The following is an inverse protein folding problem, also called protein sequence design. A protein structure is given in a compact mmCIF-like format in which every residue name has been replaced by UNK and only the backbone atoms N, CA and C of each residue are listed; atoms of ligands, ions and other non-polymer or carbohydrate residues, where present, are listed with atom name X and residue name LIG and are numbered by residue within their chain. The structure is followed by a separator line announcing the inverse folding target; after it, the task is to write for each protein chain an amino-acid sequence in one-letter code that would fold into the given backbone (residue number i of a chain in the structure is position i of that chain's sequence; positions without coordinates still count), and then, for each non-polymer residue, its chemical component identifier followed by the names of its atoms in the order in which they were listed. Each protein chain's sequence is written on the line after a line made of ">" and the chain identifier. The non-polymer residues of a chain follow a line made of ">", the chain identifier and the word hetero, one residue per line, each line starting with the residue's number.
data_IF_560352635217
#
_entry.id   IF_560352635217
#
_cell.length_a   1.000
_cell.length_b   1.000
_cell.length_c   1.000
_cell.angle_alpha   90.00
_cell.angle_beta   90.00
_cell.angle_gamma   90.00
#
_symmetry.space_group_name_H-M   'P 1'
#
loop_
_entity.id
_entity.type
_entity.pdbx_description
1 polymer ?
#
# COMPACT_ATOMS: atom_id res chain seq x y z
N UNK A 1 -26.95 1.70 6.23
CA UNK A 1 -25.95 1.81 5.23
C UNK A 1 -25.29 0.90 6.61
N UNK A 2 -24.86 -0.74 5.42
CA UNK A 2 -24.12 -2.03 5.97
C UNK A 2 -22.65 -1.52 6.18
N UNK A 3 -22.39 -1.48 7.50
CA UNK A 3 -20.64 -1.53 7.83
C UNK A 3 -20.27 -2.46 6.91
N UNK A 4 -19.22 -2.24 6.01
CA UNK A 4 -18.30 -3.08 5.67
C UNK A 4 -17.05 -3.59 6.76
N UNK A 5 -17.14 -4.80 7.12
CA UNK A 5 -16.17 -4.77 7.70
C UNK A 5 -14.40 -4.93 7.66
N UNK A 6 -14.16 -4.46 6.33
CA UNK A 6 -12.49 -5.12 6.25
C UNK A 6 -11.78 -3.53 5.72
N UNK A 7 -12.52 -2.51 5.29
CA UNK A 7 -12.16 -1.49 4.41
C UNK A 7 -11.65 -0.78 6.03
N UNK A 8 -10.19 -0.60 6.52
CA UNK A 8 -9.96 0.25 7.69
C UNK A 8 -10.48 1.43 7.30
N UNK A 9 -11.56 1.90 8.15
CA UNK A 9 -12.30 2.77 8.26
C UNK A 9 -11.85 4.19 8.87
N UNK A 10 -10.46 3.95 8.72
CA UNK A 10 -9.52 4.97 9.15
C UNK A 10 -9.02 5.80 8.10
N UNK A 11 -9.11 4.88 6.68
CA UNK A 11 -8.16 5.20 5.52
C UNK A 11 -8.58 6.49 4.85
N UNK A 12 -9.72 6.15 5.01
CA UNK A 12 -10.20 7.16 4.50
C UNK A 12 -10.34 8.45 5.31
N UNK A 13 -10.32 8.53 6.52
CA UNK A 13 -10.56 9.56 7.40
C UNK A 13 -9.13 10.20 7.75
N UNK A 14 -8.12 9.22 7.03
CA UNK A 14 -6.04 9.71 6.69
C UNK A 14 -6.29 10.82 5.33
N UNK A 15 -7.04 10.19 4.56
CA UNK A 15 -6.89 10.89 2.88
C UNK A 15 -8.03 11.32 2.52
N UNK A 16 -8.57 11.78 3.83
CA UNK A 16 -9.74 13.27 3.33
C UNK A 16 -8.62 14.26 3.85
N UNK A 17 -8.35 14.14 4.98
CA UNK A 17 -7.34 15.44 5.81
C UNK A 17 -6.51 15.86 5.26
N UNK A 18 -5.95 14.91 4.31
CA UNK A 18 -4.47 14.88 3.50
C UNK A 18 -5.02 15.74 2.34
N UNK A 19 -5.93 15.77 1.37
CA UNK A 19 -5.85 15.98 0.26
C UNK A 19 -6.61 17.75 0.37
N UNK A 20 -7.52 17.49 1.52
CA UNK A 20 -7.73 19.20 1.79
C UNK A 20 -6.51 20.33 2.30
N UNK A 21 -5.67 19.57 3.39
CA UNK A 21 -4.58 20.31 3.45
C UNK A 21 -3.08 20.50 2.91
N UNK A 22 -2.93 19.28 2.29
CA UNK A 22 -1.40 19.19 1.52
C UNK A 22 -2.18 19.42 -0.10
N UNK A 23 -3.71 19.30 -0.55
CA UNK A 23 -4.26 19.88 -1.91
C UNK A 23 -4.46 21.09 -1.51
N UNK A 24 -4.27 21.97 -0.99
CA UNK A 24 -5.18 23.45 -0.27
C UNK A 24 -6.57 23.07 -0.65
N UNK A 25 -6.90 22.30 -0.74
CA UNK A 25 -8.84 22.04 -1.39
C UNK A 25 -9.68 22.33 -0.12
N UNK A 26 -11.06 22.71 -0.48
CA UNK A 26 -12.19 23.02 0.92
C UNK A 26 -12.58 21.87 1.23
N UNK A 27 -13.17 21.80 2.09
CA UNK A 27 -13.62 19.76 2.95
C UNK A 27 -14.99 19.71 2.31
N UNK A 28 -15.51 20.56 1.79
CA UNK A 28 -16.55 20.79 1.07
C UNK A 28 -16.27 19.95 -0.38
N UNK A 29 -15.65 20.26 -1.04
CA UNK A 29 -15.68 19.55 -2.19
C UNK A 29 -15.07 18.35 -1.98
N UNK A 30 -13.71 18.08 -0.98
CA UNK A 30 -13.70 16.29 -0.47
C UNK A 30 -14.56 16.15 -0.17
N UNK A 31 -15.57 16.37 0.99
CA UNK A 31 -16.64 15.44 0.89
C UNK A 31 -17.47 14.79 0.22
N UNK A 32 -18.12 15.76 -0.99
CA UNK A 32 -18.39 15.42 -2.47
C UNK A 32 -17.86 14.14 -2.89
N UNK A 33 -16.88 14.52 -3.72
CA UNK A 33 -15.53 13.75 -3.79
C UNK A 33 -15.50 12.34 -3.25
N UNK A 34 -15.52 12.03 -2.22
CA UNK A 34 -15.53 10.55 -1.26
C UNK A 34 -17.13 9.72 -1.21
N UNK A 35 -17.71 10.21 -2.39
CA UNK A 35 -19.02 9.98 -2.14
C UNK A 35 -19.56 9.46 -0.82
N UNK A 36 -19.57 10.63 0.14
CA UNK A 36 -20.52 9.72 1.20
C UNK A 36 -19.78 8.68 1.95
N UNK A 37 -18.33 8.46 1.80
CA UNK A 37 -17.61 7.72 2.50
C UNK A 37 -17.05 8.31 4.01
N UNK A 38 -17.13 9.73 3.76
CA UNK A 38 -16.73 10.11 5.01
C UNK A 38 -18.15 11.34 5.12
N UNK A 39 -18.67 11.64 6.11
CA UNK A 39 -19.67 12.56 6.46
C UNK A 39 -19.40 13.50 7.61
N UNK A 40 -19.85 14.56 7.20
CA UNK A 40 -19.86 15.75 8.21
C UNK A 40 -18.17 16.16 8.34
N UNK A 41 -17.81 15.79 7.02
CA UNK A 41 -16.15 15.85 6.92
C UNK A 41 -16.00 17.29 6.84
N UNK A 42 -16.27 18.81 6.80
CA UNK A 42 -15.59 20.05 7.70
C UNK A 42 -16.12 20.16 9.12
N UNK A 43 -17.08 19.68 9.43
CA UNK A 43 -16.83 19.39 11.16
C UNK A 43 -15.66 19.16 11.76
N UNK A 44 -15.45 17.44 11.34
CA UNK A 44 -14.67 16.53 11.33
C UNK A 44 -13.23 17.09 11.53
N UNK A 45 -12.84 17.97 10.07
CA UNK A 45 -11.66 18.20 10.05
C UNK A 45 -11.39 19.77 10.70
N UNK A 46 -12.45 20.13 11.15
CA UNK A 46 -12.05 21.31 12.13
C UNK A 46 -11.58 21.09 13.48
N UNK A 47 -12.67 20.30 14.02
CA UNK A 47 -12.35 19.64 15.54
C UNK A 47 -11.24 18.73 15.82
N UNK A 48 -10.78 17.82 14.34
CA UNK A 48 -9.18 17.53 14.32
C UNK A 48 -8.42 18.37 14.59
N UNK A 49 -8.34 19.77 13.95
CA UNK A 49 -7.55 20.60 14.01
C UNK A 49 -7.38 21.29 15.34
N UNK A 50 -8.46 21.40 15.73
CA UNK A 50 -8.69 22.01 17.02
C UNK A 50 -7.86 21.13 18.27
N UNK A 51 -8.44 19.76 18.47
CA UNK A 51 -7.55 18.74 19.39
C UNK A 51 -6.14 19.18 18.82
N UNK A 52 -5.59 18.91 17.83
CA UNK A 52 -4.26 18.59 18.14
C UNK A 52 -3.84 20.34 18.46
N UNK A 53 -4.29 21.27 18.08
CA UNK A 53 -3.80 22.87 18.69
C UNK A 53 -3.91 22.62 20.36
N UNK A 54 -5.07 21.78 20.95
CA UNK A 54 -5.15 22.27 22.47
C UNK A 54 -4.48 21.22 22.98
N UNK A 55 -3.82 20.19 22.06
CA UNK A 55 -2.70 19.16 23.00
C UNK A 55 -1.27 19.83 22.74
N UNK A 56 -1.15 20.72 21.78
CA UNK A 56 -0.04 21.04 21.30
C UNK A 56 1.01 20.20 20.43
N UNK A 57 -0.15 19.65 19.80
CA UNK A 57 0.51 18.43 18.79
C UNK A 57 0.63 18.88 17.49
N UNK A 58 1.15 18.20 16.37
CA UNK A 58 1.59 18.48 15.09
C UNK A 58 1.61 17.32 14.81
N UNK A 59 1.05 16.90 13.69
CA UNK A 59 0.83 15.98 12.37
C UNK A 59 1.88 16.41 11.43
N UNK A 60 2.32 15.76 10.10
CA UNK A 60 2.83 15.64 9.03
C UNK A 60 2.72 17.03 8.56
N UNK A 61 0.74 16.86 7.93
CA UNK A 61 0.50 17.66 6.70
C UNK A 61 0.00 19.22 7.57
N UNK A 62 -0.17 19.09 8.98
CA UNK A 62 -0.24 20.24 10.16
C UNK A 62 0.71 21.18 9.57
N UNK A 63 2.05 20.55 9.52
CA UNK A 63 3.47 21.05 10.06
C UNK A 63 3.06 22.08 8.46
N UNK A 64 3.14 22.00 7.65
CA UNK A 64 3.25 22.50 6.23
C UNK A 64 2.11 23.52 5.81
N UNK A 65 0.75 23.25 6.66
CA UNK A 65 0.06 24.09 6.31
C UNK A 65 0.04 24.89 8.02
N UNK A 66 0.42 24.57 8.79
CA UNK A 66 0.65 25.35 9.53
C UNK A 66 1.87 26.85 9.27
N UNK A 67 3.13 26.18 8.65
CA UNK A 67 3.49 26.85 8.00
C UNK A 67 3.28 27.89 7.73
N UNK A 68 2.86 27.80 6.35
CA UNK A 68 1.84 28.27 5.51
C UNK A 68 0.66 29.55 6.18
N UNK A 69 0.17 29.10 7.15
CA UNK A 69 -0.74 30.12 7.60
C UNK A 69 -0.30 30.79 8.34
N UNK A 70 1.15 30.64 8.80
CA UNK A 70 1.56 31.88 9.71
C UNK A 70 2.68 32.62 9.12
N UNK A 71 3.14 32.03 8.27
CA UNK A 71 4.02 33.16 7.13
C UNK A 71 2.83 33.99 5.79
N UNK A 72 1.47 33.41 5.75
CA UNK A 72 0.67 34.22 5.54
C UNK A 72 0.40 35.53 6.53
N UNK A 73 -0.01 35.04 7.83
CA UNK A 73 -0.96 36.05 8.59
C UNK A 73 0.09 37.02 9.49
N UNK A 74 1.40 36.52 9.50
CA UNK A 74 2.40 37.38 9.97
C UNK A 74 3.64 37.51 9.25
N UNK A 75 3.27 38.95 9.08
CA UNK A 75 4.64 39.74 7.67
C UNK A 75 6.03 39.74 8.15
N UNK A 76 6.36 39.89 9.97
CA UNK A 76 7.50 39.50 10.66
C UNK A 76 8.66 38.12 10.16
N UNK A 77 7.36 37.22 10.38
CA UNK A 77 7.70 36.02 10.44
C UNK A 77 8.12 35.21 8.62
N UNK A 78 7.28 35.96 7.85
CA UNK A 78 7.21 35.83 6.15
C UNK A 78 9.22 36.63 6.32
N UNK A 79 9.11 37.67 6.46
CA UNK A 79 10.38 38.76 5.96
C UNK A 79 11.61 38.04 6.64
N UNK A 80 11.24 37.28 7.66
CA UNK A 80 12.39 36.48 8.62
C UNK A 80 12.71 35.59 7.92
N UNK A 81 11.97 34.22 7.78
CA UNK A 81 11.61 33.42 6.67
C UNK A 81 12.71 33.91 5.35
N UNK A 82 11.97 34.39 4.67
CA UNK A 82 12.65 35.02 3.34
C UNK A 82 14.17 35.59 3.28
N UNK A 83 14.61 36.28 4.67
CA UNK A 83 16.10 36.58 4.88
C UNK A 83 17.01 35.19 4.83
N UNK A 84 16.56 34.49 5.68
CA UNK A 84 16.66 33.05 5.43
C UNK A 84 17.22 32.39 4.82
N UNK A 85 15.92 31.89 4.01
CA UNK A 85 16.05 31.32 2.58
C UNK A 85 16.19 32.51 1.29
N UNK A 86 17.40 32.69 1.41
CA UNK A 86 17.71 34.00 0.18
C UNK A 86 17.06 33.34 -1.60
N UNK A 87 17.72 31.91 -1.22
CA UNK A 87 17.99 31.19 -2.41
C UNK A 87 16.85 29.40 -1.99
N UNK A 88 15.87 29.37 -2.82
CA UNK A 88 15.58 27.93 -2.46
C UNK A 88 15.63 26.98 -3.50
N UNK A 89 16.69 26.10 -3.15
CA UNK A 89 16.86 24.53 -3.60
C UNK A 89 16.00 23.11 -3.48
N UNK A 90 15.13 23.35 -4.51
CA UNK A 90 14.13 22.20 -4.55
C UNK A 90 14.52 20.97 -5.23
N UNK A 91 14.51 20.21 -4.83
CA UNK A 91 14.73 18.16 -5.50
C UNK A 91 13.30 17.80 -5.61
N UNK A 92 12.94 16.78 -6.49
CA UNK A 92 11.66 16.36 -6.94
C UNK A 92 10.61 17.18 -6.91
N UNK A 93 10.85 18.12 -7.97
CA UNK A 93 9.61 19.51 -7.79
C UNK A 93 8.63 18.62 -8.44
N UNK A 94 8.45 17.53 -9.08
CA UNK A 94 7.05 17.23 -9.47
C UNK A 94 6.06 16.57 -8.48
N UNK A 95 7.18 15.85 -7.37
CA UNK A 95 6.25 15.32 -6.26
C UNK A 95 5.48 15.92 -5.46
N UNK A 96 5.68 17.22 -5.57
CA UNK A 96 5.22 18.36 -4.40
C UNK A 96 3.95 18.71 -4.71
N UNK A 97 3.31 18.71 -3.20
CA UNK A 97 1.59 18.58 -3.40
C UNK A 97 1.21 20.17 -3.92
N UNK A 98 -0.14 20.91 -3.89
CA UNK A 98 -0.41 22.41 -3.79
C UNK A 98 0.09 23.22 -2.76
N UNK A 99 0.16 22.49 -1.91
CA UNK A 99 0.34 23.03 -0.40
C UNK A 99 2.35 23.57 -0.15
N UNK A 100 3.50 22.33 -0.89
CA UNK A 100 4.26 22.71 -0.63
C UNK A 100 4.70 23.70 -1.87
N UNK A 101 4.10 23.79 -3.06
CA UNK A 101 4.27 24.61 -4.19
C UNK A 101 3.69 25.94 -3.47
N UNK A 102 3.25 26.07 -2.80
CA UNK A 102 2.56 27.74 -2.14
C UNK A 102 3.54 27.85 -1.23
N UNK A 103 3.93 26.64 0.11
CA UNK A 103 5.30 27.41 0.84
C UNK A 103 6.30 27.31 0.30
N UNK A 104 6.93 27.03 -0.65
CA UNK A 104 7.93 27.59 -1.61
C UNK A 104 7.65 28.98 -2.00
N UNK A 105 6.93 29.20 -2.64
CA UNK A 105 6.24 30.63 -3.12
C UNK A 105 6.19 31.89 -2.06
N UNK A 106 5.98 31.69 -0.89
CA UNK A 106 5.96 31.82 0.57
C UNK A 106 7.45 32.58 0.76
N UNK A 107 8.41 31.48 0.78
CA UNK A 107 9.22 31.54 0.97
C UNK A 107 10.60 32.68 0.36
N UNK A 108 10.36 31.89 -1.13
CA UNK A 108 10.84 33.00 -1.97
C UNK A 108 10.67 34.02 -2.18
N UNK A 109 9.07 34.54 -1.76
CA UNK A 109 8.71 35.92 -2.04
C UNK A 109 8.76 36.18 -3.48
N UNK A 110 8.54 37.62 -3.77
CA UNK A 110 8.40 37.65 -5.20
C UNK A 110 9.86 37.84 -5.92
N UNK A 111 10.69 37.91 -5.21
CA UNK A 111 12.24 37.72 -6.47
C UNK A 111 12.38 36.21 -6.67
N UNK A 112 11.22 35.55 -6.39
CA UNK A 112 11.17 34.13 -6.82
C UNK A 112 12.74 33.20 -6.84
N UNK A 113 13.44 33.44 -6.18
CA UNK A 113 14.99 33.19 -5.99
C UNK A 113 14.50 31.32 -6.18
N UNK A 114 14.08 30.50 -6.98
CA UNK A 114 13.72 29.14 -6.81
C UNK A 114 14.89 28.21 -7.84
N UNK A 115 15.22 27.69 -7.35
CA UNK A 115 16.25 26.31 -8.46
C UNK A 115 15.10 24.83 -8.00
N UNK A 116 14.27 24.76 -9.06
CA UNK A 116 13.74 23.54 -8.98
C UNK A 116 14.37 22.58 -9.77
N UNK A 117 14.77 21.42 -9.31
CA UNK A 117 15.23 19.86 -10.15
C UNK A 117 14.12 18.78 -10.07
N UNK A 118 13.78 18.33 -11.16
CA UNK A 118 12.84 17.35 -10.73
C UNK A 118 13.06 16.60 -12.20
N UNK A 119 12.03 16.12 -12.69
CA UNK A 119 11.45 15.13 -14.00
C UNK A 119 9.94 14.72 -13.93
N UNK A 120 9.20 15.52 -14.87
CA UNK A 120 7.84 14.97 -15.48
C UNK A 120 7.55 13.90 -15.67
N UNK A 121 8.82 12.81 -15.85
CA UNK A 121 8.10 11.28 -16.60
C UNK A 121 8.38 10.63 -15.23
N UNK A 122 8.92 11.39 -14.16
CA UNK A 122 9.01 10.21 -12.80
C UNK A 122 8.17 10.82 -11.45
N UNK A 123 6.52 11.22 -11.76
CA UNK A 123 5.61 12.13 -10.63
C UNK A 123 5.01 10.25 -10.89
N UNK A 124 5.33 10.36 -9.30
CA UNK A 124 4.12 8.70 -9.18
C UNK A 124 3.65 8.66 -7.51
N UNK A 125 3.49 9.94 -7.00
CA UNK A 125 2.23 10.47 -5.72
C UNK A 125 1.28 11.26 -6.52
N UNK A 126 0.81 11.20 -7.21
CA UNK A 126 -0.53 11.31 -7.90
C UNK A 126 -1.47 11.55 -7.14
N UNK A 127 -1.34 10.26 -6.47
CA UNK A 127 -2.44 10.04 -4.92
C UNK A 127 -2.47 10.61 -4.27
N UNK A 128 -1.44 11.27 -3.71
CA UNK A 128 -0.83 12.55 -2.35
C UNK A 128 -1.13 13.75 -3.23
N UNK A 129 -1.45 14.00 -4.27
CA UNK A 129 -1.72 15.60 -5.14
C UNK A 129 -0.28 16.26 -5.67
N UNK A 130 0.72 15.13 -5.95
CA UNK A 130 1.71 15.58 -7.02
C UNK A 130 1.33 15.50 -8.32
N UNK A 131 2.20 16.25 -9.27
CA UNK A 131 1.41 16.55 -10.69
C UNK A 131 2.86 17.08 -11.32
N UNK A 132 2.74 16.51 -12.66
CA UNK A 132 4.19 16.24 -13.38
C UNK A 132 4.04 18.08 -14.02
N UNK A 133 2.83 18.93 -13.98
CA UNK A 133 2.33 19.83 -14.06
C UNK A 133 3.12 21.28 -13.77
N UNK A 134 3.97 20.75 -12.39
CA UNK A 134 4.52 21.88 -11.62
C UNK A 134 5.98 21.80 -12.19
N UNK A 135 6.68 21.43 -13.15
CA UNK A 135 8.02 21.29 -13.74
C UNK A 135 7.21 21.73 -15.30
N UNK A 136 6.44 21.31 -16.02
CA UNK A 136 5.89 21.94 -17.31
C UNK A 136 5.25 23.23 -17.06
N UNK A 137 4.43 23.38 -16.21
CA UNK A 137 4.21 24.79 -15.82
C UNK A 137 4.85 25.73 -15.05
N UNK A 138 6.17 25.57 -14.76
CA UNK A 138 7.15 25.94 -13.73
C UNK A 138 6.97 27.49 -14.12
N UNK A 139 7.26 27.44 -15.65
CA UNK A 139 7.41 29.07 -15.97
C UNK A 139 6.57 30.16 -15.54
N UNK A 140 5.25 30.02 -15.45
CA UNK A 140 3.70 30.10 -15.15
C UNK A 140 4.09 30.09 -13.16
N UNK A 141 4.58 29.02 -12.45
CA UNK A 141 5.21 29.43 -10.97
C UNK A 141 5.58 30.41 -10.69
N UNK A 142 6.73 30.31 -11.43
CA UNK A 142 8.31 31.44 -11.06
C UNK A 142 8.10 32.42 -12.73
N UNK A 143 7.74 33.31 -12.72
CA UNK A 143 8.29 34.67 -13.62
C UNK A 143 9.59 34.64 -13.89
N UNK A 144 9.87 34.61 -15.16
CA UNK A 144 11.64 34.81 -16.07
C UNK A 144 13.13 33.62 -15.07
N UNK A 145 11.88 32.81 -15.13
CA UNK A 145 12.84 31.05 -14.83
C UNK A 145 13.09 30.89 -16.22
N UNK A 146 14.74 30.25 -16.17
CA UNK A 146 15.02 29.21 -16.91
C UNK A 146 15.09 28.19 -17.00
N UNK A 147 15.35 27.61 -18.46
CA UNK A 147 15.33 25.46 -17.83
C UNK A 147 17.14 25.32 -18.49
N UNK A 148 17.02 24.12 -17.86
CA UNK A 148 18.65 23.83 -17.98
C UNK A 148 18.42 22.20 -18.19
N UNK A 149 18.09 22.09 -19.34
CA UNK A 149 17.70 20.29 -19.71
C UNK A 149 19.32 19.62 -19.43
N UNK A 150 19.11 18.51 -18.76
CA UNK A 150 20.12 17.38 -18.83
C UNK A 150 19.33 16.13 -19.36
N UNK A 151 20.52 15.95 -20.39
CA UNK A 151 19.83 15.30 -21.48
C UNK A 151 20.79 13.52 -21.28
N UNK A 152 22.12 13.52 -20.38
CA UNK A 152 22.83 12.25 -20.56
C UNK A 152 22.65 11.45 -19.12
N UNK A 153 22.66 10.31 -19.52
CA UNK A 153 22.10 9.36 -18.38
C UNK A 153 23.48 8.51 -17.96
N UNK A 154 23.62 9.16 -16.84
CA UNK A 154 25.02 8.22 -16.11
C UNK A 154 25.02 6.83 -15.97
N UNK A 155 23.67 6.41 -15.08
CA UNK A 155 23.28 5.24 -14.36
C UNK A 155 23.08 4.47 -15.07
N UNK A 156 22.28 4.52 -16.21
CA UNK A 156 21.81 2.76 -16.65
C UNK A 156 22.60 2.96 -18.80
N UNK A 157 23.23 1.64 -18.79
CA UNK A 157 23.22 0.89 -19.71
C UNK A 157 22.08 1.85 -21.32
N UNK A 158 22.59 1.61 -22.22
CA UNK A 158 22.25 2.19 -23.55
C UNK A 158 20.06 1.20 -23.77
N UNK A 159 20.70 0.26 -23.42
CA UNK A 159 18.98 -1.02 -23.69
C UNK A 159 18.34 -0.21 -22.88
N UNK A 160 18.93 -0.08 -21.58
CA UNK A 160 17.88 0.82 -20.27
C UNK A 160 17.35 1.64 -20.68
N UNK A 161 18.56 2.44 -21.39
CA UNK A 161 17.70 4.02 -21.55
C UNK A 161 16.88 4.12 -22.72
N UNK A 162 17.26 3.35 -23.51
CA UNK A 162 15.97 3.12 -25.02
C UNK A 162 15.13 2.68 -24.20
N UNK A 163 15.30 1.53 -23.90
CA UNK A 163 13.83 1.02 -23.28
C UNK A 163 12.63 1.73 -22.71
N UNK A 164 13.31 2.41 -21.50
CA UNK A 164 12.75 3.42 -20.63
C UNK A 164 11.95 5.09 -21.69
N UNK A 165 12.92 5.48 -22.50
CA UNK A 165 12.39 6.19 -23.69
C UNK A 165 11.35 5.47 -24.79
N UNK A 166 11.36 4.39 -25.13
CA UNK A 166 10.36 4.12 -25.98
C UNK A 166 8.94 4.24 -24.69
N UNK A 167 9.11 3.43 -23.56
CA UNK A 167 8.40 3.17 -22.98
C UNK A 167 7.25 4.73 -22.37
N UNK A 168 8.51 5.71 -22.25
CA UNK A 168 7.69 7.15 -21.71
C UNK A 168 7.26 7.89 -22.73
N UNK A 169 7.66 7.54 -24.22
CA UNK A 169 6.97 7.89 -25.69
C UNK A 169 4.88 8.06 -25.69
N UNK A 170 5.04 7.12 -24.72
CA UNK A 170 3.60 7.30 -24.78
C UNK A 170 2.54 8.04 -23.76
N UNK A 171 3.59 8.68 -23.24
CA UNK A 171 2.90 9.62 -21.94
C UNK A 171 2.78 11.21 -23.17
N UNK A 172 1.57 11.95 -22.93
CA UNK A 172 0.72 12.44 -23.45
C UNK A 172 1.39 14.09 -22.63
N UNK A 173 1.10 14.43 -21.36
CA UNK A 173 1.79 15.63 -20.97
C UNK A 173 3.05 15.38 -20.16
N UNK A 174 3.57 15.72 -20.86
CA UNK A 174 5.45 15.74 -20.77
C UNK A 174 6.15 16.58 -21.16
N UNK A 175 7.35 17.52 -20.81
CA UNK A 175 8.25 18.17 -21.49
C UNK A 175 9.11 17.33 -22.55
N UNK A 176 9.37 18.10 -23.47
CA UNK A 176 9.90 17.51 -24.84
C UNK A 176 11.19 17.27 -24.51
N UNK A 177 11.77 15.98 -24.24
CA UNK A 177 13.13 15.50 -23.99
C UNK A 177 13.69 14.43 -24.60
N UNK A 178 14.92 14.38 -25.26
CA UNK A 178 15.60 12.98 -25.40
C UNK A 178 16.36 12.87 -24.79
N UNK A 179 16.68 11.56 -23.46
CA UNK A 179 17.85 11.37 -22.94
C UNK A 179 19.03 10.38 -23.43
N UNK A 180 19.70 10.53 -23.77
CA UNK A 180 21.00 9.13 -24.05
C UNK A 180 21.76 8.74 -23.15
N UNK A 181 22.28 7.45 -23.09
CA UNK A 181 23.31 6.96 -22.41
C UNK A 181 24.86 7.73 -22.27
N UNK A 182 25.54 7.63 -21.72
CA UNK A 182 27.00 7.93 -21.35
C UNK A 182 27.71 7.66 -22.18
N UNK A 183 28.06 8.03 -23.58
CA UNK A 183 28.72 7.22 -25.13
C UNK A 183 30.25 6.32 -24.53
N UNK A 184 30.52 6.93 -22.76
CA UNK A 184 31.93 5.92 -23.35
C UNK A 184 31.82 5.06 -21.71
N UNK A 185 30.55 4.75 -21.88
CA UNK A 185 30.28 3.26 -20.77
C UNK A 185 30.67 2.04 -21.83
N UNK A 186 31.38 1.17 -21.48
CA UNK A 186 31.47 0.02 -21.60
C UNK A 186 29.90 -0.99 -22.24
N UNK A 187 29.84 -1.71 -23.40
CA UNK A 187 28.66 -2.13 -23.20
C UNK A 187 28.70 -3.38 -22.20
N UNK A 188 27.25 -3.45 -21.99
CA UNK A 188 26.76 -4.23 -21.06
C UNK A 188 25.34 -5.76 -21.57
N UNK A 189 26.64 -7.11 -21.96
CA UNK A 189 25.72 -7.91 -22.81
C UNK A 189 24.71 -8.58 -21.56
N UNK A 190 23.25 -8.20 -21.95
CA UNK A 190 22.16 -8.68 -20.86
C UNK A 190 21.82 -7.77 -20.35
N UNK A 191 22.65 -6.14 -20.57
CA UNK A 191 21.68 -5.09 -19.71
C UNK A 191 20.22 -5.17 -19.40
N UNK A 192 19.11 -5.19 -20.24
CA UNK A 192 17.90 -5.42 -20.17
C UNK A 192 17.23 -6.58 -20.70
N UNK A 193 16.73 -7.76 -20.00
CA UNK A 193 16.01 -8.41 -20.19
C UNK A 193 15.02 -8.73 -20.42
N UNK A 194 14.21 -9.25 -21.30
CA UNK A 194 12.20 -8.95 -21.00
C UNK A 194 11.95 -10.47 -21.03
N UNK A 195 11.77 -11.15 -19.93
CA UNK A 195 11.33 -12.26 -19.34
C UNK A 195 10.01 -12.48 -18.82
N UNK A 196 8.98 -13.13 -19.37
CA UNK A 196 7.85 -13.87 -18.76
C UNK A 196 7.74 -15.29 -18.81
N UNK A 197 6.72 -15.41 -18.23
CA UNK A 197 6.42 -16.97 -17.75
C UNK A 197 5.02 -16.94 -17.07
N UNK A 198 4.47 -18.17 -16.21
CA UNK A 198 3.52 -18.57 -15.88
C UNK A 198 3.74 -18.32 -14.41
N UNK A 199 4.82 -18.52 -13.62
CA UNK A 199 5.80 -18.03 -12.37
C UNK A 199 6.38 -17.09 -12.11
N UNK A 200 6.15 -15.99 -12.01
CA UNK A 200 6.97 -14.30 -11.50
C UNK A 200 8.27 -15.04 -10.49
N UNK A 201 7.13 -15.69 -9.88
CA UNK A 201 7.78 -15.75 -8.42
C UNK A 201 9.31 -16.82 -8.91
N UNK A 202 9.36 -17.71 -9.66
CA UNK A 202 10.32 -18.39 -9.91
C UNK A 202 11.15 -18.18 -10.94
N UNK A 203 10.64 -17.20 -11.96
CA UNK A 203 11.53 -16.39 -12.66
C UNK A 203 12.29 -15.42 -11.98
N UNK A 204 11.58 -14.83 -11.72
CA UNK A 204 12.49 -13.53 -10.15
C UNK A 204 13.94 -14.21 -9.30
N UNK A 205 13.09 -15.41 -9.01
CA UNK A 205 14.17 -16.21 -7.73
C UNK A 205 15.66 -16.48 -8.74
N UNK A 206 14.98 -17.55 -10.14
CA UNK A 206 16.32 -18.40 -10.82
C UNK A 206 17.19 -17.01 -11.43
N UNK A 207 16.96 -15.72 -11.85
CA UNK A 207 17.11 -14.31 -12.07
C UNK A 207 18.42 -13.65 -11.07
N UNK A 208 18.15 -13.69 -10.10
CA UNK A 208 18.42 -13.24 -8.68
C UNK A 208 19.67 -14.74 -8.47
N UNK A 209 19.38 -15.36 -8.04
CA UNK A 209 20.14 -16.65 -7.74
C UNK A 209 21.47 -16.61 -9.09
N UNK A 210 21.01 -16.78 -10.70
CA UNK A 210 22.27 -16.97 -11.59
C UNK A 210 23.09 -15.13 -10.98
N UNK A 211 22.78 -14.47 -10.84
CA UNK A 211 23.54 -13.10 -10.46
C UNK A 211 24.18 -13.38 -9.60
N UNK A 212 23.79 -13.81 -8.21
CA UNK A 212 24.48 -14.19 -7.12
C UNK A 212 25.68 -15.76 -7.15
N UNK A 213 25.18 -16.73 -8.47
CA UNK A 213 26.56 -17.68 -8.87
C UNK A 213 27.68 -16.87 -9.31
N UNK A 214 27.39 -16.04 -10.16
CA UNK A 214 28.37 -15.17 -10.80
C UNK A 214 28.76 -13.89 -10.28
N UNK A 215 28.70 -13.97 -8.84
CA UNK A 215 29.31 -13.30 -7.51
C UNK A 215 28.81 -12.08 -7.64
N UNK A 216 28.06 -11.37 -8.33
CA UNK A 216 27.51 -10.44 -7.58
C UNK A 216 27.09 -10.37 -6.27
N UNK A 217 27.18 -9.32 -5.60
CA UNK A 217 26.93 -9.17 -4.39
C UNK A 217 25.51 -9.27 -3.86
N UNK A 218 24.98 -9.75 -3.21
CA UNK A 218 23.61 -9.30 -2.65
C UNK A 218 22.52 -8.10 -2.64
N UNK A 219 24.42 -6.95 -1.93
CA UNK A 219 23.40 -5.52 -1.75
C UNK A 219 23.50 -4.79 -3.34
N UNK A 220 23.35 -5.28 -4.03
CA UNK A 220 23.75 -4.46 -5.35
C UNK A 220 22.49 -5.17 -6.60
N UNK A 221 21.73 -6.05 -5.88
CA UNK A 221 20.88 -7.06 -6.45
C UNK A 221 18.99 -6.08 -5.78
N UNK A 222 18.48 -5.33 -6.45
CA UNK A 222 17.32 -4.89 -6.62
C UNK A 222 15.72 -5.74 -6.76
N UNK A 223 14.95 -6.24 -6.12
CA UNK A 223 13.56 -6.33 -6.47
C UNK A 223 12.85 -5.72 -6.49
N UNK A 224 12.37 -5.22 -7.95
CA UNK A 224 11.30 -4.40 -7.73
C UNK A 224 9.85 -4.56 -8.15
N UNK A 225 8.15 -4.66 -7.59
CA UNK A 225 6.93 -4.88 -7.43
C UNK A 225 6.35 -4.19 -7.61
N UNK A 226 4.97 -4.18 -8.05
CA UNK A 226 4.14 -2.86 -7.62
C UNK A 226 2.96 -3.01 -6.81
N UNK A 227 3.15 -3.92 -6.04
CA UNK A 227 2.53 -4.31 -5.02
C UNK A 227 3.86 -4.72 -3.68
N UNK A 228 3.85 -4.47 -2.86
CA UNK A 228 4.84 -5.26 -1.70
C UNK A 228 3.85 -6.52 -1.26
N UNK A 229 3.31 -7.10 -1.13
CA UNK A 229 2.70 -8.38 -1.06
C UNK A 229 3.33 -9.06 -2.52
N UNK A 230 3.48 -8.83 -3.81
CA UNK A 230 4.04 -9.64 -4.42
C UNK A 230 5.88 -9.95 -4.33
N UNK A 231 6.08 -9.26 -3.79
CA UNK A 231 7.20 -9.39 -2.74
C UNK A 231 7.60 -10.79 -2.03
N UNK A 232 6.63 -11.33 -1.54
CA UNK A 232 6.34 -12.57 -0.56
C UNK A 232 6.87 -13.52 -0.98
N UNK A 233 6.88 -14.06 -2.42
CA UNK A 233 7.16 -15.21 -2.82
C UNK A 233 8.64 -15.42 -3.12
N UNK A 234 9.49 -14.44 -3.86
CA UNK A 234 10.29 -14.13 -4.26
C UNK A 234 11.19 -13.72 -2.49
N UNK A 235 11.00 -13.45 -1.48
CA UNK A 235 11.89 -13.48 -0.07
C UNK A 235 11.71 -14.61 0.21
N UNK A 236 10.16 -14.88 0.84
CA UNK A 236 10.68 -16.48 1.04
C UNK A 236 11.38 -17.57 0.48
N UNK A 237 11.44 -17.48 -0.85
CA UNK A 237 12.02 -18.46 -1.77
C UNK A 237 13.60 -18.07 -1.69
N UNK A 238 14.06 -16.85 -1.93
CA UNK A 238 15.56 -16.69 -1.40
C UNK A 238 16.02 -16.61 0.17
N UNK A 239 15.47 -16.50 0.91
CA UNK A 239 15.22 -16.76 2.24
C UNK A 239 15.92 -18.14 2.47
N UNK A 240 15.04 -19.16 1.73
CA UNK A 240 15.22 -20.21 2.12
C UNK A 240 16.46 -21.12 0.98
N UNK A 241 17.03 -20.43 -0.20
CA UNK A 241 18.18 -20.25 -0.64
C UNK A 241 19.24 -20.17 -0.18
N UNK A 242 19.53 -19.62 0.98
CA UNK A 242 20.48 -18.64 1.87
C UNK A 242 20.58 -17.66 1.21
N UNK A 243 20.44 -16.52 0.30
CA UNK A 243 20.50 -15.55 -0.73
C UNK A 243 20.21 -14.30 0.56
N UNK A 244 21.28 -13.51 1.13
CA UNK A 244 21.08 -12.39 1.91
C UNK A 244 20.07 -11.53 1.37
N UNK A 245 18.98 -10.98 2.16
CA UNK A 245 18.12 -10.14 1.42
C UNK A 245 17.23 -9.03 2.69
N UNK A 246 17.59 -8.00 2.59
CA UNK A 246 16.38 -6.90 3.56
C UNK A 246 15.02 -7.29 3.43
N UNK A 247 14.41 -7.95 4.74
CA UNK A 247 13.53 -8.74 4.55
C UNK A 247 12.86 -7.59 4.17
N UNK A 248 11.38 -7.70 3.34
CA UNK A 248 10.38 -6.57 2.94
C UNK A 248 9.54 -7.19 3.71
N UNK A 249 9.46 -8.31 4.48
CA UNK A 249 7.97 -8.86 5.08
C UNK A 249 8.80 -9.58 6.44
N UNK A 250 8.19 -8.52 7.56
CA UNK A 250 8.21 -8.83 8.68
C UNK A 250 7.49 -9.69 9.09
N UNK A 251 7.25 -10.13 10.36
CA UNK A 251 5.95 -11.37 11.19
C UNK A 251 4.59 -10.84 11.08
N UNK A 252 4.45 -9.18 10.86
CA UNK A 252 2.98 -8.83 11.08
C UNK A 252 2.23 -9.14 9.57
N UNK A 253 2.87 -9.81 8.75
CA UNK A 253 2.36 -10.39 7.65
C UNK A 253 1.54 -11.70 7.72
N UNK A 254 2.06 -12.29 8.73
CA UNK A 254 1.00 -13.45 9.26
C UNK A 254 -0.03 -13.08 9.88
N UNK A 255 0.20 -11.82 10.92
CA UNK A 255 -1.34 -11.54 10.93
C UNK A 255 -2.21 -10.87 10.16
N UNK A 256 -1.81 -10.57 8.96
CA UNK A 256 -3.35 -10.16 8.00
C UNK A 256 -4.29 -10.79 7.96
N UNK A 257 -5.67 -10.26 7.51
CA UNK A 257 -6.70 -10.87 8.07
C UNK A 257 -7.04 -12.59 7.42
N UNK A 258 -6.54 -12.31 5.84
CA UNK A 258 -6.86 -13.34 5.02
C UNK A 258 -5.59 -15.22 5.32
N UNK A 259 -3.96 -14.11 6.32
CA UNK A 259 -3.07 -15.07 5.93
C UNK A 259 -3.21 -15.69 7.44
N UNK A 260 -4.17 -15.34 8.56
CA UNK A 260 -4.02 -15.51 9.80
C UNK A 260 -5.39 -16.66 9.76
N UNK A 261 -6.08 -16.20 9.02
CA UNK A 261 -7.38 -17.16 8.87
C UNK A 261 -7.47 -18.50 8.09
N UNK A 262 -6.14 -18.30 7.24
CA UNK A 262 -5.87 -19.45 6.41
C UNK A 262 -4.69 -20.58 7.77
N UNK A 263 -3.93 -19.71 8.30
CA UNK A 263 -3.24 -20.22 9.18
C UNK A 263 -4.46 -20.86 10.33
N UNK A 264 -5.01 -20.18 11.12
CA UNK A 264 -6.12 -21.07 11.68
C UNK A 264 -6.64 -22.38 11.33
N UNK A 265 -7.40 -21.93 9.89
CA UNK A 265 -7.76 -23.86 9.35
C UNK A 265 -7.15 -24.61 9.24
N UNK A 266 -5.95 -24.29 8.96
CA UNK A 266 -4.42 -25.17 8.77
C UNK A 266 -4.60 -25.89 10.45
N UNK A 267 -4.38 -24.95 11.62
CA UNK A 267 -4.26 -25.82 12.61
C UNK A 267 -5.33 -26.11 13.22
N UNK A 268 -6.88 -25.47 13.04
CA UNK A 268 -7.75 -26.40 13.50
C UNK A 268 -7.81 -28.08 12.46
N UNK A 269 -7.25 -28.00 11.16
CA UNK A 269 -7.39 -29.23 10.34
C UNK A 269 -6.79 -30.25 11.23
N UNK A 270 -5.36 -29.90 11.71
CA UNK A 270 -4.33 -31.10 12.20
C UNK A 270 -4.68 -31.34 13.61
N UNK A 271 -5.10 -29.89 14.15
CA UNK A 271 -5.81 -30.28 15.78
C UNK A 271 -6.03 -31.80 16.24
N UNK A 272 -5.84 -31.72 17.33
CA UNK A 272 -6.80 -33.22 18.21
C UNK A 272 -7.56 -33.31 17.64
N UNK A 273 -8.08 -34.07 17.82
CA UNK A 273 -9.90 -34.55 17.30
C UNK A 273 -10.71 -33.58 18.65
N UNK A 274 -9.93 -33.93 19.98
CA UNK A 274 -10.75 -33.12 21.64
C UNK A 274 -10.04 -32.20 22.36
N UNK A 275 -9.38 -31.59 21.31
CA UNK A 275 -8.46 -30.26 21.62
C UNK A 275 -8.88 -29.03 20.79
N UNK A 276 -9.38 -28.65 20.08
CA UNK A 276 -9.53 -27.51 19.50
C UNK A 276 -9.31 -26.09 19.56
N UNK A 277 -8.15 -25.24 19.21
CA UNK A 277 -7.64 -24.13 20.26
C UNK A 277 -8.62 -22.95 19.78
N UNK A 278 -9.19 -22.72 21.10
CA UNK A 278 -10.25 -21.42 20.67
C UNK A 278 -9.57 -20.20 20.27
N UNK A 279 -8.38 -19.92 20.30
CA UNK A 279 -8.42 -18.80 19.49
C UNK A 279 -7.91 -18.96 17.61
N UNK A 280 -7.97 -20.13 17.57
CA UNK A 280 -8.17 -20.19 15.80
C UNK A 280 -9.63 -20.51 15.47
N UNK A 281 -10.43 -21.10 16.66
CA UNK A 281 -11.89 -21.40 16.47
C UNK A 281 -12.23 -19.79 16.63
N UNK A 282 -12.27 -18.84 17.20
CA UNK A 282 -12.85 -17.46 16.89
C UNK A 282 -12.41 -16.79 15.60
N UNK A 283 -11.07 -16.69 15.66
CA UNK A 283 -10.69 -16.03 14.03
C UNK A 283 -11.12 -17.54 12.73
N UNK A 284 -11.11 -18.91 12.52
CA UNK A 284 -12.06 -19.39 11.42
C UNK A 284 -13.85 -19.34 11.14
N UNK A 285 -14.03 -19.15 12.56
CA UNK A 285 -15.69 -18.73 12.49
C UNK A 285 -15.84 -17.86 11.87
N UNK A 286 -15.52 -16.67 12.13
CA UNK A 286 -15.51 -15.35 11.46
C UNK A 286 -14.88 -15.12 9.70
N UNK A 287 -14.74 -16.32 9.02
CA UNK A 287 -13.52 -15.90 8.08
C UNK A 287 -13.50 -17.45 7.48
N UNK A 288 -14.63 -17.75 6.73
CA UNK A 288 -15.02 -16.70 6.08
C UNK A 288 -16.32 -16.01 6.89
N UNK A 289 -16.94 -15.02 6.62
CA UNK A 289 -18.26 -14.37 7.42
C UNK A 289 -19.49 -15.35 7.41
N UNK A 290 -19.85 -15.42 7.95
CA UNK A 290 -21.39 -16.56 8.39
C UNK A 290 -22.36 -15.68 8.19
N UNK A 291 -22.01 -14.35 9.01
CA UNK A 291 -23.63 -13.84 9.80
C UNK A 291 -24.15 -14.30 11.10
N UNK A 292 -23.05 -14.99 11.77
CA UNK A 292 -22.97 -15.52 13.31
C UNK A 292 -23.33 -14.30 14.02
N UNK A 293 -23.81 -14.65 15.41
CA UNK A 293 -24.22 -13.20 16.71
C UNK A 293 -22.79 -13.63 17.15
N UNK A 294 -22.31 -12.27 17.75
CA UNK A 294 -21.20 -12.25 18.57
C UNK A 294 -21.28 -13.17 19.82
N UNK A 295 -22.21 -13.55 20.51
CA UNK A 295 -22.62 -14.87 21.85
C UNK A 295 -22.37 -16.26 20.86
N UNK A 296 -23.03 -16.23 20.16
CA UNK A 296 -22.64 -17.55 19.06
C UNK A 296 -21.79 -17.95 19.02
N UNK A 297 -20.59 -17.03 18.61
CA UNK A 297 -19.29 -16.71 18.33
C UNK A 297 -18.36 -17.38 19.43
N UNK A 298 -18.62 -16.89 20.51
CA UNK A 298 -18.11 -16.60 21.89
C UNK A 298 -18.09 -18.38 22.36
N UNK A 299 -19.53 -18.78 22.28
CA UNK A 299 -20.10 -20.07 22.58
C UNK A 299 -19.04 -21.60 22.13
N UNK A 300 -18.97 -21.28 20.45
CA UNK A 300 -18.47 -22.03 19.25
C UNK A 300 -17.02 -21.86 20.41
N UNK A 301 -16.20 -20.53 20.72
CA UNK A 301 -14.98 -21.16 21.25
C UNK A 301 -14.83 -21.46 21.82
N UNK A 302 -15.46 -21.79 23.15
CA UNK A 302 -15.24 -22.24 24.17
C UNK A 302 -15.47 -23.87 24.20
N UNK A 303 -15.85 -24.59 22.80
CA UNK A 303 -15.87 -26.08 22.47
C UNK A 303 -14.81 -26.57 21.86
N UNK A 304 -14.28 -27.99 22.77
CA UNK A 304 -13.19 -28.22 22.57
C UNK A 304 -13.08 -29.24 21.69
N UNK A 305 -14.26 -29.55 20.97
CA UNK A 305 -14.12 -30.53 19.75
C UNK A 305 -15.69 -30.49 18.37
N UNK A 306 -15.53 -30.93 17.56
CA UNK A 306 -16.29 -31.38 16.75
C UNK A 306 -17.88 -31.15 16.87
N UNK A 307 -17.66 -32.58 17.47
CA UNK A 307 -18.70 -33.33 18.40
C UNK A 307 -19.56 -31.87 19.30
N UNK A 308 -18.94 -31.50 20.04
CA UNK A 308 -19.37 -30.11 21.12
C UNK A 308 -20.28 -28.64 20.39
N UNK A 309 -19.16 -28.56 19.51
CA UNK A 309 -20.21 -27.76 18.05
C UNK A 309 -20.98 -27.82 18.03
N UNK A 310 -21.46 -29.20 16.98
CA UNK A 310 -22.55 -30.07 16.65
C UNK A 310 -23.76 -29.95 17.58
N UNK A 311 -23.55 -30.88 19.07
CA UNK A 311 -24.43 -30.30 19.88
C UNK A 311 -24.54 -29.09 20.27
N UNK A 312 -23.85 -27.82 20.20
CA UNK A 312 -24.43 -26.94 20.53
C UNK A 312 -25.83 -26.47 19.16
N UNK A 313 -25.07 -26.33 17.75
CA UNK A 313 -25.95 -26.01 16.91
C UNK A 313 -27.73 -26.75 17.10
N UNK A 314 -27.76 -27.97 17.69
CA UNK A 314 -28.83 -28.76 17.39
C UNK A 314 -29.62 -28.24 18.14
N UNK A 315 -29.22 -27.59 19.51
CA UNK A 315 -29.43 -26.88 20.80
C UNK A 315 -30.52 -25.41 20.58
N UNK A 316 -30.04 -24.48 19.23
CA UNK A 316 -30.36 -24.01 19.03
C UNK A 316 -31.51 -23.36 18.56
N UNK A 317 -32.61 -22.57 19.41
CA UNK A 317 -33.83 -22.14 18.65
C UNK A 317 -34.25 -21.24 17.68
N UNK A 318 -32.95 -21.65 16.74
CA UNK A 318 -33.12 -20.16 15.40
C UNK A 318 -32.39 -21.08 14.39
N UNK A 319 -33.12 -21.58 13.20
CA UNK A 319 -32.82 -22.20 11.86
C UNK A 319 -31.58 -21.80 11.32
N UNK A 320 -31.82 -20.75 11.05
CA UNK A 320 -30.76 -19.69 10.56
C UNK A 320 -29.56 -19.96 10.96
N UNK A 321 -29.45 -19.75 12.56
CA UNK A 321 -28.21 -19.82 13.17
C UNK A 321 -27.36 -21.19 13.28
N UNK A 322 -28.78 -22.42 13.14
CA UNK A 322 -28.58 -23.58 13.38
C UNK A 322 -27.89 -24.20 11.90
N UNK A 323 -28.19 -23.67 11.05
CA UNK A 323 -27.74 -23.84 9.39
C UNK A 323 -26.24 -23.41 9.04
N UNK A 324 -26.33 -22.52 9.90
CA UNK A 324 -24.68 -21.45 10.07
C UNK A 324 -23.70 -22.20 10.77
N UNK A 325 -23.76 -22.43 11.67
CA UNK A 325 -23.08 -23.72 12.25
C UNK A 325 -22.84 -24.99 12.10
N UNK A 326 -23.65 -25.58 11.10
CA UNK A 326 -23.90 -27.21 10.73
C UNK A 326 -23.00 -26.90 9.56
N UNK A 327 -22.98 -25.57 8.87
CA UNK A 327 -22.24 -25.30 7.45
C UNK A 327 -20.40 -25.42 8.43
N UNK A 328 -20.42 -24.68 9.52
CA UNK A 328 -19.15 -24.07 9.74
C UNK A 328 -18.42 -25.76 10.16
N UNK A 329 -19.63 -26.56 10.86
CA UNK A 329 -18.34 -27.61 11.41
C UNK A 329 -18.51 -28.82 10.06
N UNK A 330 -19.14 -28.58 9.20
CA UNK A 330 -18.82 -28.95 7.67
C UNK A 330 -17.37 -28.95 7.05
N UNK A 331 -17.61 -27.60 6.89
CA UNK A 331 -16.27 -27.19 6.62
C UNK A 331 -14.96 -27.24 7.29
N UNK A 332 -14.81 -27.36 8.50
CA UNK A 332 -14.18 -28.12 9.43
C UNK A 332 -13.70 -29.61 9.59
N UNK A 333 -14.72 -30.49 9.29
CA UNK A 333 -14.86 -31.79 8.67
C UNK A 333 -14.10 -32.21 8.29
N UNK A 334 -14.77 -31.35 6.56
CA UNK A 334 -13.95 -31.79 5.58
C UNK A 334 -12.50 -31.27 5.41
N UNK A 335 -11.93 -30.17 5.97
CA UNK A 335 -10.46 -29.97 5.97
C UNK A 335 -9.99 -31.05 7.01
N UNK A 336 -10.24 -31.59 8.14
CA UNK A 336 -9.95 -32.46 8.86
C UNK A 336 -9.67 -33.94 8.29
N UNK A 337 -10.79 -34.19 7.44
CA UNK A 337 -11.28 -35.35 6.85
C UNK A 337 -9.69 -35.15 5.49
N UNK A 338 -9.64 -34.69 5.29
CA UNK A 338 -8.19 -34.11 4.30
C UNK A 338 -7.10 -34.48 4.56
N UNK A 339 -6.57 -33.41 5.71
CA UNK A 339 -5.61 -33.75 6.83
C UNK A 339 -5.41 -35.01 7.28
N UNK A 340 -6.12 -35.61 8.01
CA UNK A 340 -6.34 -36.98 7.82
C UNK A 340 -5.67 -38.29 6.51
N UNK A 341 -6.37 -37.84 5.76
CA UNK A 341 -5.89 -38.34 4.60
C UNK A 341 -4.88 -37.86 3.80
N UNK A 342 -4.06 -37.34 4.20
CA UNK A 342 -2.54 -37.46 4.25
C UNK A 342 -2.04 -36.32 3.15
N UNK A 343 -3.61 -35.27 2.88
CA UNK A 343 -3.11 -34.19 2.31
C UNK A 343 -2.42 -33.38 2.18
N UNK A 344 -1.83 -32.72 1.34
CA UNK A 344 -0.32 -31.87 1.78
C UNK A 344 -0.74 -29.94 2.07
N UNK A 345 0.55 -29.70 2.45
CA UNK A 345 -0.40 -28.57 3.05
C UNK A 345 -0.69 -27.59 1.86
N UNK A 346 0.02 -27.05 0.63
CA UNK A 346 -0.78 -26.55 -0.40
C UNK A 346 -2.15 -27.20 -0.83
N UNK A 347 -2.55 -27.92 -1.00
CA UNK A 347 -3.93 -28.96 -1.26
C UNK A 347 -4.74 -28.66 0.22
N UNK A 348 -4.46 -28.37 1.12
CA UNK A 348 -5.16 -27.71 1.91
C UNK A 348 -5.43 -26.35 1.73
N UNK A 349 -4.73 -25.79 2.04
CA UNK A 349 -4.32 -24.37 1.57
C UNK A 349 -5.53 -24.01 0.38
N UNK A 350 -5.61 -24.85 -0.81
CA UNK A 350 -6.40 -24.84 -2.08
C UNK A 350 -7.53 -24.96 -1.46
N UNK A 351 -7.89 -26.09 -0.64
CA UNK A 351 -9.45 -26.16 0.06
C UNK A 351 -10.11 -25.07 0.69
N UNK A 352 -9.14 -24.59 1.86
CA UNK A 352 -9.36 -23.26 2.31
C UNK A 352 -9.86 -22.19 1.54
N UNK A 353 -9.00 -21.87 0.16
CA UNK A 353 -9.62 -20.84 -0.46
C UNK A 353 -10.72 -21.34 -1.11
N UNK A 354 -10.83 -22.30 -1.53
CA UNK A 354 -12.06 -22.76 -2.79
C UNK A 354 -13.28 -23.47 -1.99
N UNK A 355 -13.23 -24.48 -1.14
CA UNK A 355 -14.16 -25.08 -0.67
C UNK A 355 -14.71 -24.27 0.52
N UNK A 356 -14.04 -24.03 1.54
CA UNK A 356 -14.37 -23.13 2.44
C UNK A 356 -14.53 -21.64 1.95
N UNK A 357 -14.28 -21.06 1.16
CA UNK A 357 -14.95 -20.60 0.57
C UNK A 357 -14.20 -19.06 0.80
N UNK A 358 -13.04 -18.89 1.69
CA UNK A 358 -12.39 -17.91 2.05
C UNK A 358 -11.83 -16.76 0.89
N UNK A 359 -11.22 -17.51 -0.07
CA UNK A 359 -10.55 -16.42 -1.75
C UNK A 359 -12.09 -16.13 -1.95
N UNK A 360 -13.06 -16.23 -2.27
CA UNK A 360 -14.13 -15.97 -2.67
C UNK A 360 -14.82 -14.79 -1.68
N UNK A 361 -14.18 -14.81 -0.44
CA UNK A 361 -14.74 -13.95 0.64
C UNK A 361 -13.63 -12.67 0.77
N UNK A 362 -12.51 -12.84 0.20
CA UNK A 362 -11.53 -11.78 0.17
C UNK A 362 -11.60 -11.66 -1.05
N UNK A 363 -12.04 -11.94 -2.26
CA UNK A 363 -11.90 -11.29 -3.63
C UNK A 363 -13.16 -10.14 -3.75
N UNK A 364 -14.55 -10.99 -3.30
CA UNK A 364 -15.62 -10.18 -3.17
C UNK A 364 -15.32 -8.65 -2.56
N UNK A 365 -14.49 -8.71 -1.82
CA UNK A 365 -14.20 -7.54 -0.78
C UNK A 365 -12.86 -6.87 -1.38
N UNK A 366 -12.34 -7.20 -1.72
CA UNK A 366 -10.59 -6.63 -2.36
C UNK A 366 -11.18 -5.87 -3.69
N UNK A 367 -12.06 -6.62 -4.65
CA UNK A 367 -12.52 -5.48 -5.80
C UNK A 367 -13.17 -4.64 -5.54
N UNK A 368 -13.79 -4.26 -3.61
CA UNK A 368 -14.74 -3.13 -3.44
C UNK A 368 -13.91 -1.92 -2.67
N UNK A 369 -12.15 -2.13 -3.06
CA UNK A 369 -11.16 -1.20 -2.85
C UNK A 369 -10.28 -1.12 -4.00
N UNK A 370 -10.54 -0.98 -5.05
CA UNK A 370 -9.67 -0.52 -5.87
C UNK A 370 -10.41 0.24 -6.14
#
# INVERSE_FOLDING_TARGET
>A
PRRQAMADPMAVYLEAPHSTRLGLRSPEVVEQEFGGDVRDFPTVVAGYREALARHGLLDFDEQILGAIEILCRDPEARAAARRACQVVLVDEFQDLTPAHVLLVRLLAGPEANVFGVGDDDQTIYGYAGASPAWLIDYAGLFPGSGSHDLTVNYRCAAPVVDGARTLLGHNRHRIAKTIHSFAEREPEDGALDLVSGPDPTALTCDAVQALVDDGVPPSDIAVLTRVNATLLGPALSLDAAGVASTKPVDLRFLERTGVSAVLAWLRLATAPAQRLPGRDLGVAVRRPPRGLRPNLVDWIVEKPSLREITALGNRLNSDKDQVRVEDFVADLGQLRALAEGGAETAELIVAIRDIVGLGTALDNRLDASR
#
